data_IF_991337366707
#
_entry.id   IF_991337366707
#
_cell.length_a   1.000
_cell.length_b   1.000
_cell.length_c   1.000
_cell.angle_alpha   90.00
_cell.angle_beta   90.00
_cell.angle_gamma   90.00
#
_symmetry.space_group_name_H-M   'P 1'
#
loop_
_entity.id
_entity.type
_entity.pdbx_description
1 polymer ?
#
# COMPACT_ATOMS: atom_id res chain seq x y z
N UNK A 1 13.59 -16.19 -45.68
CA UNK A 1 13.27 -16.58 -44.24
C UNK A 1 13.92 -17.35 -43.26
N UNK A 2 14.35 -16.34 -42.23
CA UNK A 2 14.40 -17.12 -41.08
C UNK A 2 14.42 -15.97 -40.18
N UNK A 3 13.83 -16.17 -39.07
CA UNK A 3 13.08 -15.38 -37.96
C UNK A 3 14.10 -15.84 -36.78
N UNK A 4 14.97 -14.06 -36.75
CA UNK A 4 15.60 -14.41 -35.45
C UNK A 4 14.49 -13.95 -34.25
N UNK A 5 14.21 -15.26 -33.58
CA UNK A 5 13.59 -15.44 -32.22
C UNK A 5 14.40 -14.46 -31.44
N UNK A 6 13.30 -13.40 -30.71
CA UNK A 6 13.89 -12.50 -29.71
C UNK A 6 13.23 -13.26 -28.21
N UNK A 7 14.39 -14.07 -27.07
CA UNK A 7 13.77 -14.39 -25.92
C UNK A 7 14.85 -14.36 -24.99
N UNK A 8 14.70 -13.31 -23.89
CA UNK A 8 15.20 -13.36 -22.69
C UNK A 8 15.66 -12.45 -22.28
N UNK A 9 14.60 -11.40 -21.08
CA UNK A 9 15.21 -10.27 -20.62
C UNK A 9 14.05 -9.56 -19.37
N UNK A 10 13.48 -11.12 -19.31
CA UNK A 10 12.25 -10.71 -18.19
C UNK A 10 12.25 -11.00 -16.32
N UNK A 11 13.76 -11.92 -15.88
CA UNK A 11 13.40 -11.98 -14.64
C UNK A 11 14.20 -11.05 -13.98
N UNK A 12 15.47 -10.24 -14.38
CA UNK A 12 15.99 -9.71 -13.13
C UNK A 12 15.26 -8.00 -13.29
N UNK A 13 14.38 -7.78 -14.20
CA UNK A 13 14.07 -6.36 -14.22
C UNK A 13 12.73 -6.65 -13.03
N UNK A 14 12.39 -7.76 -12.91
CA UNK A 14 10.60 -7.72 -12.41
C UNK A 14 11.23 -8.17 -10.93
N UNK A 15 12.59 -8.47 -10.22
CA UNK A 15 12.68 -8.66 -9.31
C UNK A 15 13.05 -6.84 -8.31
N UNK A 16 14.03 -6.27 -9.43
CA UNK A 16 14.04 -4.73 -8.70
C UNK A 16 13.19 -3.97 -8.53
N UNK A 17 12.03 -4.28 -9.95
CA UNK A 17 10.66 -3.58 -9.70
C UNK A 17 10.05 -3.70 -8.51
N UNK A 18 9.99 -5.00 -7.70
CA UNK A 18 9.06 -5.59 -6.38
C UNK A 18 9.60 -4.81 -5.36
N UNK A 19 11.18 -4.53 -5.58
CA UNK A 19 12.39 -4.67 -4.34
C UNK A 19 12.14 -2.61 -4.44
N UNK A 20 11.73 -1.81 -5.44
CA UNK A 20 11.50 -0.72 -5.29
C UNK A 20 10.26 -0.55 -4.87
N UNK A 21 8.76 -1.17 -5.18
CA UNK A 21 7.70 -1.15 -4.89
C UNK A 21 7.68 -1.46 -3.27
N UNK A 22 8.18 -2.59 -2.59
CA UNK A 22 8.39 -2.55 -1.28
C UNK A 22 8.79 -1.62 -0.53
N UNK A 23 10.18 -1.27 -1.20
CA UNK A 23 10.70 -0.24 -0.42
C UNK A 23 9.95 1.29 -0.23
N UNK A 24 8.94 1.22 -1.30
CA UNK A 24 8.41 2.76 -1.24
C UNK A 24 6.89 2.58 -0.17
N UNK A 25 6.55 1.13 -0.35
CA UNK A 25 5.25 1.16 0.17
C UNK A 25 5.72 0.83 1.96
N UNK A 26 7.11 0.84 2.39
CA UNK A 26 7.58 0.47 3.54
C UNK A 26 7.58 1.71 3.61
N UNK A 27 8.56 2.44 3.13
CA UNK A 27 8.68 4.35 3.72
C UNK A 27 7.34 4.62 4.04
N UNK A 28 6.02 4.42 2.82
CA UNK A 28 4.76 5.19 3.42
C UNK A 28 4.50 4.94 4.25
N UNK A 29 4.39 3.53 4.78
CA UNK A 29 3.93 3.03 6.16
C UNK A 29 4.72 3.27 7.16
N UNK A 30 5.94 3.87 6.93
CA UNK A 30 6.78 4.57 8.31
C UNK A 30 6.03 6.34 8.33
N UNK A 31 5.98 6.44 7.02
CA UNK A 31 5.27 8.11 6.84
C UNK A 31 3.74 7.85 7.64
N UNK A 32 3.09 6.94 7.73
CA UNK A 32 1.93 7.16 8.36
C UNK A 32 2.31 7.12 9.76
N UNK A 33 3.34 6.65 10.33
CA UNK A 33 3.18 6.46 11.39
C UNK A 33 3.83 7.27 12.15
N UNK A 34 4.86 8.43 11.06
CA UNK A 34 5.14 9.99 11.54
C UNK A 34 3.74 10.66 11.72
N UNK A 35 3.13 10.94 10.72
CA UNK A 35 1.39 11.25 11.10
C UNK A 35 1.01 11.59 11.79
N UNK A 36 0.82 10.32 12.71
CA UNK A 36 0.33 10.03 13.54
C UNK A 36 0.97 10.52 15.04
N UNK A 37 2.09 10.04 15.11
CA UNK A 37 2.81 10.80 16.06
C UNK A 37 3.35 12.27 16.28
N UNK A 38 3.02 13.25 15.22
CA UNK A 38 3.20 14.23 14.55
C UNK A 38 2.62 15.84 16.14
N UNK A 39 3.64 16.47 16.38
CA UNK A 39 3.49 17.47 17.99
C UNK A 39 2.38 17.80 17.51
N UNK A 40 1.68 18.43 16.58
CA UNK A 40 0.65 19.57 16.30
C UNK A 40 -0.67 18.76 16.16
N UNK A 41 -0.54 17.36 16.71
CA UNK A 41 -2.03 16.58 16.46
C UNK A 41 -1.62 15.29 15.30
N UNK A 42 -2.55 14.51 15.74
CA UNK A 42 -2.53 13.23 14.59
C UNK A 42 -3.36 13.87 13.39
N UNK A 43 -2.26 13.62 12.26
CA UNK A 43 -2.56 14.02 10.99
C UNK A 43 -3.90 12.96 10.53
N UNK A 44 -3.51 12.02 10.83
CA UNK A 44 -4.33 11.23 10.04
C UNK A 44 -5.84 11.24 10.19
N UNK A 45 -5.99 11.67 11.74
CA UNK A 45 -7.73 12.45 12.53
C UNK A 45 -7.80 13.73 11.87
N UNK A 46 -6.77 14.39 11.34
CA UNK A 46 -7.09 15.87 10.73
C UNK A 46 -7.74 15.20 9.40
N UNK A 47 -7.02 14.38 8.90
CA UNK A 47 -7.79 13.83 7.02
C UNK A 47 -8.83 13.01 7.08
N UNK A 48 -9.41 12.45 8.65
CA UNK A 48 -10.81 12.02 8.50
C UNK A 48 -10.78 10.56 8.90
N UNK A 49 -9.38 10.06 8.78
CA UNK A 49 -9.27 8.26 9.88
C UNK A 49 -9.84 8.24 11.03
N UNK A 50 -10.64 7.33 10.89
CA UNK A 50 -11.26 6.77 12.60
C UNK A 50 -10.46 6.41 13.02
N UNK A 51 -9.68 6.27 14.64
CA UNK A 51 -8.52 5.21 15.08
C UNK A 51 -9.55 4.33 15.98
N UNK A 52 -9.36 3.36 15.59
CA UNK A 52 -9.81 2.10 16.80
C UNK A 52 -8.65 1.00 17.81
N UNK A 53 -8.78 1.53 19.29
CA UNK A 53 -7.72 0.53 19.68
C UNK A 53 -7.81 -0.73 20.00
N UNK A 54 -6.98 -1.15 20.17
CA UNK A 54 -7.02 -2.92 20.30
C UNK A 54 -7.46 -3.08 21.47
N UNK A 55 -9.15 -4.46 22.08
CA UNK A 55 -9.46 -4.81 23.15
C UNK A 55 -8.38 -4.77 24.24
N UNK A 56 -8.77 -4.64 25.49
CA UNK A 56 -7.62 -5.01 27.22
C UNK A 56 -6.83 -6.26 26.89
N UNK A 57 -7.51 -7.57 25.99
CA UNK A 57 -7.05 -8.51 26.01
C UNK A 57 -5.47 -8.55 24.88
N UNK A 58 -5.11 -7.78 24.07
CA UNK A 58 -4.89 -7.50 22.96
C UNK A 58 -3.86 -6.05 23.07
N UNK A 59 -3.58 -5.70 23.96
CA UNK A 59 -2.95 -4.59 24.32
C UNK A 59 -1.43 -4.69 23.40
N UNK A 60 -0.79 -5.38 23.03
CA UNK A 60 0.34 -6.00 22.08
C UNK A 60 -0.17 -5.43 21.05
N UNK A 61 -1.40 -4.90 20.24
CA UNK A 61 -1.42 -4.78 19.03
C UNK A 61 -1.66 -3.31 18.86
N UNK A 62 -0.78 -2.50 17.75
CA UNK A 62 -1.73 -1.00 17.44
C UNK A 62 -2.77 -0.77 16.91
N UNK A 63 -3.13 0.27 17.08
CA UNK A 63 -4.53 0.96 16.78
C UNK A 63 -4.81 0.84 15.34
N UNK A 64 -5.94 0.84 14.74
CA UNK A 64 -6.22 0.16 13.58
C UNK A 64 -6.74 1.91 13.01
N UNK A 65 -6.49 2.16 11.96
CA UNK A 65 -6.88 3.59 11.50
C UNK A 65 -8.13 3.37 10.02
N UNK A 66 -9.02 3.81 9.95
CA UNK A 66 -10.10 3.35 8.83
C UNK A 66 -10.11 5.33 8.30
N UNK A 67 -10.65 5.15 7.14
CA UNK A 67 -10.92 6.03 6.05
C UNK A 67 -11.97 5.37 5.26
N UNK A 68 -13.17 5.96 5.43
CA UNK A 68 -14.28 5.70 4.57
C UNK A 68 -14.41 6.53 3.50
N UNK A 69 -14.65 5.98 2.28
CA UNK A 69 -14.23 6.72 1.00
C UNK A 69 -15.78 6.37 0.27
N UNK A 70 -15.85 7.71 -0.57
CA UNK A 70 -17.50 7.35 -1.26
C UNK A 70 -17.43 6.60 -1.90
N UNK A 71 -18.77 6.11 -2.12
CA UNK A 71 -19.24 4.66 -2.66
C UNK A 71 -18.86 3.64 -1.51
N UNK A 72 -19.06 2.86 -0.42
CA UNK A 72 -19.12 2.62 0.14
C UNK A 72 -17.51 1.90 -0.04
N UNK A 73 -16.08 2.45 0.14
CA UNK A 73 -14.91 1.86 0.13
C UNK A 73 -14.11 2.82 0.90
N UNK A 74 -13.01 2.03 1.53
CA UNK A 74 -12.56 2.13 2.83
C UNK A 74 -11.13 1.40 2.44
N UNK A 75 -10.59 2.64 3.27
CA UNK A 75 -8.63 2.26 3.53
C UNK A 75 -8.40 2.23 5.02
N UNK A 76 -7.50 0.86 5.28
CA UNK A 76 -7.44 0.74 6.71
C UNK A 76 -5.66 0.51 6.47
N UNK A 77 -5.04 1.14 7.28
CA UNK A 77 -4.01 1.23 7.74
C UNK A 77 -3.65 0.60 8.59
N UNK A 78 -2.26 -0.38 8.60
CA UNK A 78 -1.78 -1.15 8.99
C UNK A 78 0.15 -1.15 9.59
N UNK A 79 0.73 -1.07 10.51
CA UNK A 79 2.17 -1.22 10.34
C UNK A 79 2.85 -2.62 9.75
N UNK A 80 1.30 -3.72 9.45
CA UNK A 80 2.30 -4.78 8.52
C UNK A 80 1.53 -4.51 6.61
N UNK A 81 0.80 -3.72 6.76
CA UNK A 81 0.14 -3.42 4.55
C UNK A 81 -0.92 -2.76 4.80
N UNK A 82 -1.92 -2.51 3.90
CA UNK A 82 -2.67 -1.86 3.66
C UNK A 82 -3.87 -2.30 3.06
N UNK A 83 -5.21 -2.45 3.46
CA UNK A 83 -6.13 -2.95 3.31
C UNK A 83 -6.76 -1.88 2.60
N UNK A 84 -7.17 -1.69 1.46
CA UNK A 84 -8.23 -1.11 0.38
C UNK A 84 -9.64 -2.11 0.24
N UNK A 85 -10.82 -1.81 0.39
CA UNK A 85 -12.00 -2.59 0.61
C UNK A 85 -12.95 -1.32 -0.68
N UNK A 86 -13.41 -2.51 -1.31
CA UNK A 86 -14.95 -2.22 -2.33
C UNK A 86 -16.21 -3.16 -1.66
N UNK A 87 -16.87 -2.47 -0.55
CA UNK A 87 -18.09 -2.84 -0.39
C UNK A 87 -18.73 -3.84 -1.74
N UNK A 88 -19.08 -2.78 -3.03
CA UNK A 88 -19.86 -3.82 -3.70
C UNK A 88 -18.91 -4.80 -4.55
N UNK A 89 -17.63 -4.24 -4.48
CA UNK A 89 -16.50 -5.63 -5.38
C UNK A 89 -16.02 -6.29 -4.94
N UNK A 90 -15.24 -6.20 -3.79
CA UNK A 90 -13.49 -7.27 -3.18
C UNK A 90 -12.87 -6.16 -2.58
N UNK A 91 -12.34 -6.89 -2.01
CA UNK A 91 -10.84 -6.41 -1.38
C UNK A 91 -9.53 -6.79 -2.02
N UNK A 92 -8.83 -5.65 -1.60
CA UNK A 92 -7.17 -6.26 -1.98
C UNK A 92 -6.04 -5.61 -0.60
N UNK A 93 -5.49 -6.10 -0.48
CA UNK A 93 -4.58 -6.15 0.86
C UNK A 93 -3.01 -5.79 -0.09
N UNK A 94 -2.42 -5.13 0.61
CA UNK A 94 -1.38 -5.15 -0.03
C UNK A 94 -0.49 -5.26 1.11
N UNK A 95 0.80 -6.24 1.55
CA UNK A 95 1.28 -6.58 2.26
C UNK A 95 2.85 -5.78 1.98
N UNK A 96 3.33 -5.26 3.51
CA UNK A 96 4.54 -4.79 3.73
C UNK A 96 5.69 -5.00 2.85
N UNK A 97 5.99 -5.61 2.75
CA UNK A 97 7.51 -6.38 2.74
C UNK A 97 7.68 -7.47 1.27
N UNK A 98 6.34 -7.59 0.96
CA UNK A 98 6.51 -8.12 -0.46
C UNK A 98 5.97 -7.38 -1.40
N UNK A 99 5.34 -6.19 -1.26
CA UNK A 99 4.52 -5.74 -2.45
C UNK A 99 3.68 -6.71 -3.42
N UNK A 100 2.90 -8.01 -2.67
CA UNK A 100 2.23 -9.04 -3.46
C UNK A 100 0.65 -8.48 -3.29
N UNK A 101 -0.26 -8.23 -4.32
CA UNK A 101 -1.65 -7.87 -3.73
C UNK A 101 -2.25 -8.99 -3.59
N UNK A 102 -3.03 -9.70 -2.19
CA UNK A 102 -3.65 -10.28 -2.17
C UNK A 102 -5.08 -10.36 -2.23
N UNK A 103 -6.29 -10.88 -2.51
CA UNK A 103 -7.60 -10.76 -3.09
C UNK A 103 -8.80 -11.22 -2.24
N UNK A 104 -10.05 -10.50 -2.23
CA UNK A 104 -11.01 -11.78 -1.37
C UNK A 104 -12.08 -10.55 -2.27
N UNK A 105 -13.36 -11.67 -2.53
CA UNK A 105 -14.53 -11.13 -2.70
C UNK A 105 -15.36 -11.04 -1.36
N UNK A 106 -15.27 -10.95 -0.36
CA UNK A 106 -15.22 -10.56 0.67
C UNK A 106 -14.43 -9.25 1.66
N UNK A 107 -14.64 -8.28 1.04
CA UNK A 107 -14.61 -7.11 1.78
C UNK A 107 -14.95 -6.88 2.90
N UNK A 108 -16.23 -7.49 3.59
CA UNK A 108 -16.52 -7.17 5.02
C UNK A 108 -15.85 -7.91 5.82
N UNK A 109 -15.37 -6.79 6.81
CA UNK A 109 -14.80 -7.12 8.21
C UNK A 109 -16.01 -7.34 9.21
N UNK A 110 -15.44 -8.76 10.10
CA UNK A 110 -16.03 -9.30 11.10
C UNK A 110 -15.86 -7.90 12.34
N UNK A 111 -14.58 -7.45 12.18
CA UNK A 111 -13.69 -6.74 13.80
C UNK A 111 -12.60 -6.26 12.78
N UNK A 112 -12.22 -4.97 13.40
CA UNK A 112 -10.80 -4.68 12.99
C UNK A 112 -10.21 -4.92 12.76
N UNK A 113 -8.85 -4.94 11.82
CA UNK A 113 -7.64 -6.01 11.62
C UNK A 113 -6.76 -5.48 13.01
N UNK A 114 -6.57 -5.95 13.82
CA UNK A 114 -5.86 -5.61 15.09
C UNK A 114 -4.53 -6.28 14.69
N UNK A 115 -4.55 -7.81 14.09
CA UNK A 115 -3.51 -8.48 13.71
C UNK A 115 -3.60 -9.16 11.98
N UNK A 116 -2.52 -9.40 11.24
CA UNK A 116 -3.02 -10.16 10.00
C UNK A 116 -3.47 -11.18 10.31
N UNK A 117 -4.32 -11.76 11.43
CA UNK A 117 -5.07 -12.88 11.66
C UNK A 117 -6.26 -12.58 11.38
N UNK A 118 -6.52 -11.04 12.20
CA UNK A 118 -8.16 -11.04 11.86
C UNK A 118 -8.48 -10.24 10.86
N UNK A 119 -7.59 -9.98 9.50
CA UNK A 119 -7.73 -10.01 7.76
C UNK A 119 -8.56 -10.72 7.25
N UNK A 120 -9.81 -10.64 6.10
CA UNK A 120 -10.25 -11.99 5.65
C UNK A 120 -9.30 -13.09 5.16
N UNK A 121 -10.29 -13.73 4.69
CA UNK A 121 -9.64 -14.93 4.07
C UNK A 121 -9.14 -14.21 2.38
N UNK A 122 -8.11 -13.85 2.19
CA UNK A 122 -7.27 -13.42 1.61
C UNK A 122 -6.36 -14.68 0.60
N UNK A 123 -6.25 -14.42 -1.08
CA UNK A 123 -5.81 -15.27 -1.74
C UNK A 123 -4.86 -14.60 -2.34
N UNK A 124 -3.63 -15.24 -3.15
CA UNK A 124 -3.26 -14.50 -4.37
C UNK A 124 -4.55 -14.75 -5.46
N UNK A 125 -4.65 -13.43 -6.41
CA UNK A 125 -5.86 -13.83 -7.16
C UNK A 125 -5.51 -14.83 -8.27
N UNK A 126 -6.69 -15.57 -8.29
CA UNK A 126 -6.89 -16.43 -9.66
C UNK A 126 -6.79 -15.85 -11.35
N UNK A 127 -6.21 -16.42 -12.40
CA UNK A 127 -6.21 -15.20 -13.24
C UNK A 127 -7.94 -14.93 -13.84
N UNK A 128 -9.38 -15.16 -13.34
CA UNK A 128 -10.26 -14.49 -13.60
C UNK A 128 -10.00 -13.11 -12.62
N UNK A 129 -9.61 -12.95 -11.50
CA UNK A 129 -9.79 -12.32 -10.19
C UNK A 129 -8.98 -11.05 -10.66
N UNK A 130 -7.52 -11.38 -11.57
CA UNK A 130 -6.51 -10.77 -11.78
C UNK A 130 -6.53 -8.86 -12.05
N UNK A 131 -7.37 -8.55 -13.40
CA UNK A 131 -7.99 -7.24 -14.03
C UNK A 131 -8.96 -6.72 -12.61
N UNK A 132 -9.52 -7.49 -11.75
CA UNK A 132 -10.47 -6.96 -10.75
C UNK A 132 -9.72 -6.46 -9.37
N UNK A 133 -7.97 -6.91 -9.31
CA UNK A 133 -7.12 -7.00 -8.16
C UNK A 133 -6.42 -5.84 -8.60
N UNK A 134 -5.76 -6.04 -10.16
CA UNK A 134 -5.20 -4.75 -10.60
C UNK A 134 -6.11 -3.79 -10.39
N UNK A 135 -7.52 -3.20 -10.56
CA UNK A 135 -7.63 -2.13 -10.57
C UNK A 135 -7.91 -1.75 -9.36
N UNK A 136 -8.25 -2.53 -8.52
CA UNK A 136 -7.79 -1.67 -6.60
C UNK A 136 -6.98 -1.52 -6.14
N UNK A 137 -5.93 -2.25 -7.03
CA UNK A 137 -4.62 -1.94 -6.47
C UNK A 137 -3.84 -0.94 -6.93
N UNK A 138 -4.44 -0.53 -8.45
CA UNK A 138 -4.54 1.02 -9.17
C UNK A 138 -5.00 2.06 -8.32
N UNK A 139 -6.45 2.23 -8.04
CA UNK A 139 -7.13 2.50 -6.66
C UNK A 139 -6.69 3.29 -5.69
N UNK A 140 -5.91 1.88 -5.10
CA UNK A 140 -5.20 2.18 -3.79
C UNK A 140 -4.09 3.09 -3.56
N UNK A 141 -2.92 3.32 -4.87
CA UNK A 141 -1.90 3.05 -5.79
C UNK A 141 -2.31 5.11 -5.44
N UNK A 142 -3.66 5.19 -6.02
CA UNK A 142 -3.78 6.46 -6.82
C UNK A 142 -4.12 7.95 -5.23
N UNK A 143 -5.05 6.68 -4.21
CA UNK A 143 -5.22 7.13 -2.73
C UNK A 143 -4.23 7.35 -2.05
N UNK A 144 -2.96 6.81 -2.11
CA UNK A 144 -1.69 7.27 -1.15
C UNK A 144 -0.99 8.20 -2.13
N UNK A 145 -0.83 8.16 -3.45
CA UNK A 145 -0.54 9.18 -4.58
C UNK A 145 -1.29 10.70 -4.06
N UNK A 146 -2.63 10.49 -3.67
CA UNK A 146 -3.45 11.80 -3.69
C UNK A 146 -3.03 12.38 -1.93
N UNK A 147 -2.86 11.42 -1.14
CA UNK A 147 -2.64 11.91 0.19
C UNK A 147 -1.46 12.32 0.46
N UNK A 148 -0.02 11.77 -0.15
CA UNK A 148 1.07 12.67 -0.30
C UNK A 148 0.92 13.92 -0.68
N UNK A 149 -0.35 14.09 -1.76
CA UNK A 149 -0.09 15.29 -2.36
C UNK A 149 -0.41 16.54 -1.56
N UNK A 150 -1.74 15.90 -0.33
CA UNK A 150 -2.11 16.78 0.38
C UNK A 150 -1.62 16.89 1.45
N UNK A 151 -0.33 16.12 1.86
CA UNK A 151 0.50 16.39 3.00
C UNK A 151 1.25 17.45 2.55
N UNK A 152 2.10 18.08 1.50
CA UNK A 152 2.61 18.49 1.23
C UNK A 152 1.99 19.67 0.55
N UNK A 153 1.01 19.76 0.66
CA UNK A 153 -0.16 20.96 0.28
C UNK A 153 -0.31 21.53 1.52
N UNK A 154 -0.61 20.75 2.54
CA UNK A 154 -1.00 21.54 4.25
C UNK A 154 -0.07 21.25 5.56
N UNK A 155 1.14 20.35 5.37
CA UNK A 155 2.12 20.75 6.31
C UNK A 155 3.02 21.49 5.91
N UNK A 156 3.46 21.43 4.15
CA UNK A 156 4.76 21.91 3.34
C UNK A 156 6.01 20.30 3.15
N UNK A 157 6.58 20.99 2.31
CA UNK A 157 7.13 19.66 1.90
C UNK A 157 8.77 19.42 2.98
N UNK A 158 9.21 20.63 3.62
CA UNK A 158 9.71 20.29 4.47
C UNK A 158 9.39 19.52 6.18
N UNK A 159 8.26 19.32 6.19
CA UNK A 159 7.67 18.67 7.44
C UNK A 159 8.18 16.59 6.30
N UNK A 160 7.66 16.63 5.29
CA UNK A 160 8.24 15.28 5.14
C UNK A 160 9.71 15.19 4.81
N UNK A 161 9.88 16.08 4.30
CA UNK A 161 12.01 15.96 4.18
C UNK A 161 12.47 15.70 5.62
N UNK A 162 12.20 16.22 6.64
CA UNK A 162 12.46 16.08 8.08
C UNK A 162 12.07 15.16 8.94
N UNK A 163 10.36 14.26 8.23
CA UNK A 163 10.42 13.16 8.55
C UNK A 163 11.24 11.91 7.74
N UNK A 164 11.48 11.72 6.80
CA UNK A 164 12.63 11.14 6.11
C UNK A 164 13.87 10.96 6.51
N UNK A 165 14.47 12.13 6.71
CA UNK A 165 15.79 12.62 7.83
C UNK A 165 15.56 11.11 8.46
N UNK A 166 14.72 10.60 9.33
CA UNK A 166 14.70 9.96 10.38
C UNK A 166 14.69 8.27 9.52
N UNK A 167 13.79 8.19 8.61
CA UNK A 167 13.86 6.68 8.02
C UNK A 167 15.25 6.71 6.96
N UNK A 168 16.36 7.00 7.41
CA UNK A 168 17.82 7.46 6.38
C UNK A 168 18.31 6.77 7.45
N UNK A 169 18.73 5.12 7.29
CA UNK A 169 19.76 4.85 8.04
C UNK A 169 20.74 4.11 7.48
N UNK A 170 20.76 4.78 6.17
CA UNK A 170 21.82 4.17 5.17
C UNK A 170 21.80 3.06 4.83
N UNK A 171 20.75 2.31 4.83
CA UNK A 171 20.53 0.92 4.62
C UNK A 171 19.46 1.01 3.59
N UNK A 172 18.19 1.87 3.80
CA UNK A 172 16.97 1.89 3.39
C UNK A 172 17.13 2.50 1.91
N UNK A 173 16.78 1.62 0.63
CA UNK A 173 15.97 2.88 -0.66
C UNK A 173 15.18 3.59 -0.21
N UNK A 174 15.35 5.17 -0.73
CA UNK A 174 14.85 6.19 -0.62
C UNK A 174 14.32 6.96 -1.23
N UNK A 175 12.90 7.39 -1.49
CA UNK A 175 12.29 8.26 -2.42
C UNK A 175 12.32 9.36 -1.48
N UNK A 176 13.65 10.28 -2.12
CA UNK A 176 12.86 11.89 -1.62
C UNK A 176 11.59 12.41 -1.75
N UNK A 177 11.23 13.39 -0.61
CA UNK A 177 10.29 13.92 -0.32
C UNK A 177 9.08 14.46 -1.44
N UNK A 178 10.14 15.28 -2.61
CA UNK A 178 9.52 16.22 -3.69
C UNK A 178 9.31 15.01 -4.94
N UNK A 179 9.40 13.54 -4.38
CA UNK A 179 9.68 12.66 -5.69
C UNK A 179 8.21 11.81 -4.91
N UNK A 180 8.11 11.47 -3.65
CA UNK A 180 7.05 10.83 -3.36
C UNK A 180 6.23 10.39 -4.23
N UNK A 181 4.72 11.46 -4.39
CA UNK A 181 3.75 11.47 -5.11
C UNK A 181 4.18 10.88 -6.43
N UNK A 182 5.22 11.49 -7.07
CA UNK A 182 5.49 10.79 -8.33
C UNK A 182 5.57 9.43 -8.55
N UNK A 183 6.83 9.10 -7.46
CA UNK A 183 6.60 7.55 -7.45
C UNK A 183 5.92 6.50 -7.60
N UNK A 184 4.84 7.07 -6.85
CA UNK A 184 3.61 5.98 -6.76
C UNK A 184 2.59 6.38 -7.85
N UNK A 185 2.98 6.60 -8.60
CA UNK A 185 2.47 7.57 -9.95
C UNK A 185 3.08 6.93 -11.24
N UNK A 186 4.83 6.43 -10.74
CA UNK A 186 5.35 6.16 -11.73
C UNK A 186 4.87 4.40 -11.84
N UNK A 187 4.75 3.93 -10.18
CA UNK A 187 4.38 2.77 -9.79
C UNK A 187 3.25 2.49 -10.62
N UNK A 188 2.00 2.99 -10.28
CA UNK A 188 0.57 3.05 -11.15
C UNK A 188 1.37 2.31 -12.81
N UNK A 189 1.78 3.36 -13.35
CA UNK A 189 2.26 2.81 -14.89
C UNK A 189 2.89 1.11 -14.70
N UNK A 190 3.52 0.81 -14.40
CA UNK A 190 4.30 0.09 -13.99
C UNK A 190 3.50 -1.28 -14.00
N UNK A 191 2.88 -0.83 -12.80
CA UNK A 191 1.84 -1.82 -11.79
C UNK A 191 0.51 -2.34 -13.54
N UNK A 192 -0.58 -0.80 -13.76
CA UNK A 192 -0.97 -1.13 -15.16
C UNK A 192 -0.27 -1.44 -16.53
N UNK A 193 0.84 -1.84 -16.83
CA UNK A 193 1.49 -2.01 -18.03
C UNK A 193 1.60 -3.58 -18.08
N UNK A 194 2.04 -4.30 -16.39
CA UNK A 194 2.08 -5.78 -16.24
C UNK A 194 2.14 -6.19 -14.69
N UNK A 195 0.90 -6.21 -14.39
CA UNK A 195 0.20 -6.41 -12.87
C UNK A 195 0.92 -8.13 -12.56
N UNK A 196 1.12 -8.62 -13.71
CA UNK A 196 1.60 -10.17 -13.00
C UNK A 196 3.10 -10.38 -12.74
N UNK A 197 4.17 -9.27 -13.10
CA UNK A 197 5.33 -9.15 -12.04
C UNK A 197 4.65 -8.91 -11.01
N UNK A 198 3.69 -8.29 -10.37
CA UNK A 198 3.43 -7.95 -8.97
C UNK A 198 2.74 -9.51 -8.43
N UNK A 199 2.57 -10.38 -9.13
CA UNK A 199 1.73 -11.75 -8.49
C UNK A 199 2.41 -12.44 -7.76
N UNK A 200 2.05 -13.06 -7.14
CA UNK A 200 2.46 -14.08 -6.52
C UNK A 200 3.03 -15.65 -7.60
N UNK A 201 4.32 -15.74 -7.09
CA UNK A 201 4.60 -17.00 -8.35
C UNK A 201 3.74 -17.82 -7.99
N UNK A 202 3.45 -18.65 -9.35
CA UNK A 202 2.30 -19.78 -9.46
C UNK A 202 2.88 -21.13 -8.74
N UNK A 203 2.51 -21.24 -7.37
CA UNK A 203 3.13 -22.93 -6.78
C UNK A 203 3.15 -23.91 -7.89
N UNK A 204 4.02 -24.33 -9.16
CA UNK A 204 3.87 -25.43 -9.67
C UNK A 204 3.46 -26.99 -8.61
#
# INVERSE_FOLDING_TARGET
>A
MSVASAESGQPENNGEQIRDAVALLSQQLWCWGQDVLRAEGNWLLEVGFTRRSPPEEREECSSVYTLQLPGRRSVILRGFGVLYCDDGRAAVFLPRYEFRPRYTVHAALLKPPWSSEDLPALHPPVPTERSACASLTLELIEWIRTYEVRVVESLGIDYRRETLVKWDNGKNLITPAEKFASAWLDLSFRVSANFDAYSWPDDD
#
